data_IF_897018679825
#
_entry.id   IF_897018679825
#
_cell.length_a   1.000
_cell.length_b   1.000
_cell.length_c   1.000
_cell.angle_alpha   90.00
_cell.angle_beta   90.00
_cell.angle_gamma   90.00
#
_symmetry.space_group_name_H-M   'P 1'
#
loop_
_entity.id
_entity.type
_entity.pdbx_description
1 polymer ?
#
# COMPACT_ATOMS: atom_id res chain seq x y z
N UNK A 1 -27.04 -29.31 -11.66
CA UNK A 1 -26.78 -28.10 -12.48
C UNK A 1 -26.72 -27.07 -11.47
N UNK A 2 -25.64 -27.36 -10.33
CA UNK A 2 -26.64 -26.75 -9.15
C UNK A 2 -25.13 -26.12 -8.40
N UNK A 3 -24.36 -25.57 -8.81
CA UNK A 3 -23.26 -24.83 -8.05
C UNK A 3 -22.71 -23.80 -8.52
N UNK A 4 -23.21 -22.85 -9.42
CA UNK A 4 -22.27 -21.88 -9.84
C UNK A 4 -22.77 -20.38 -9.42
N UNK A 5 -23.90 -20.73 -8.59
CA UNK A 5 -24.76 -19.31 -7.94
C UNK A 5 -23.84 -19.36 -6.51
N UNK A 6 -23.48 -20.66 -5.96
CA UNK A 6 -22.99 -20.64 -4.17
C UNK A 6 -21.86 -20.00 -3.84
N UNK A 7 -20.78 -19.47 -5.21
CA UNK A 7 -19.63 -18.64 -5.06
C UNK A 7 -19.69 -17.42 -5.11
N UNK A 8 -21.11 -16.93 -5.59
CA UNK A 8 -21.63 -15.53 -5.42
C UNK A 8 -21.54 -15.11 -4.11
N UNK A 9 -22.03 -16.08 -3.31
CA UNK A 9 -21.88 -15.24 -1.69
C UNK A 9 -20.93 -15.72 -0.54
N UNK A 10 -20.07 -14.93 -1.38
CA UNK A 10 -18.57 -15.64 -0.53
C UNK A 10 -18.46 -14.39 0.44
N UNK A 11 -19.12 -14.84 1.76
CA UNK A 11 -19.01 -14.07 2.60
C UNK A 11 -19.38 -12.62 3.13
N UNK A 12 -20.39 -12.28 2.55
CA UNK A 12 -20.95 -10.64 2.97
C UNK A 12 -21.15 -10.53 4.19
N UNK A 13 -20.00 -10.22 4.85
CA UNK A 13 -19.90 -9.42 5.83
C UNK A 13 -19.56 -7.71 5.73
N UNK A 14 -20.38 -7.07 5.29
CA UNK A 14 -20.06 -5.70 4.80
C UNK A 14 -19.56 -4.96 6.20
N UNK A 15 -20.33 -5.56 6.96
CA UNK A 15 -20.04 -4.31 8.70
C UNK A 15 -18.75 -5.36 9.32
N UNK A 16 -18.43 -6.12 9.05
CA UNK A 16 -16.89 -6.65 9.39
C UNK A 16 -15.70 -5.87 8.19
N UNK A 17 -16.05 -5.99 7.11
CA UNK A 17 -15.12 -5.47 5.86
C UNK A 17 -14.97 -3.83 6.71
N UNK A 18 -15.94 -2.96 6.58
CA UNK A 18 -16.29 -1.95 7.25
C UNK A 18 -15.37 -1.65 8.94
N UNK A 19 -15.50 -2.52 9.68
CA UNK A 19 -14.77 -2.52 10.84
C UNK A 19 -13.57 -2.53 10.89
N UNK A 20 -13.15 -3.76 10.33
CA UNK A 20 -11.58 -3.88 10.00
C UNK A 20 -10.75 -2.86 9.06
N UNK A 21 -11.92 -1.92 7.97
CA UNK A 21 -11.08 -1.00 7.50
C UNK A 21 -11.44 0.47 7.74
N UNK A 22 -12.23 0.35 8.48
CA UNK A 22 -12.16 1.57 10.01
C UNK A 22 -11.02 1.35 10.96
N UNK A 23 -10.85 0.55 11.51
CA UNK A 23 -9.38 -0.10 12.47
C UNK A 23 -8.35 0.06 12.03
N UNK A 24 -8.38 0.00 10.44
CA UNK A 24 -6.78 -0.47 9.53
C UNK A 24 -6.54 0.86 9.40
N UNK A 25 -7.71 2.34 9.03
CA UNK A 25 -7.91 3.64 9.20
C UNK A 25 -7.14 4.23 10.17
N UNK A 26 -7.65 3.96 11.50
CA UNK A 26 -7.07 4.00 12.72
C UNK A 26 -5.78 3.97 13.21
N UNK A 27 -5.50 3.16 12.71
CA UNK A 27 -3.77 2.35 12.98
C UNK A 27 -2.92 2.95 11.54
N UNK A 28 -3.56 3.54 10.88
CA UNK A 28 -2.62 3.94 9.96
C UNK A 28 -2.56 5.66 10.02
N UNK A 29 -3.65 6.05 10.26
CA UNK A 29 -3.54 7.39 10.74
C UNK A 29 -2.51 7.83 12.12
N UNK A 30 -2.86 6.69 13.59
CA UNK A 30 -1.93 6.82 14.45
C UNK A 30 -0.25 6.74 13.91
N UNK A 31 -0.26 6.15 12.96
CA UNK A 31 1.10 5.63 12.55
C UNK A 31 1.45 6.88 11.82
N UNK A 32 1.15 7.73 10.70
CA UNK A 32 1.24 9.02 10.83
C UNK A 32 1.69 10.26 11.47
N UNK A 33 0.50 10.09 12.45
CA UNK A 33 0.64 11.57 13.49
C UNK A 33 1.96 10.62 14.44
N UNK A 34 2.03 9.74 14.57
CA UNK A 34 3.56 9.19 15.30
C UNK A 34 4.87 10.22 14.04
N UNK A 35 4.95 9.70 13.09
CA UNK A 35 6.17 9.87 12.62
C UNK A 35 6.24 11.82 12.23
N UNK A 36 4.94 11.88 12.75
CA UNK A 36 4.83 13.77 12.22
C UNK A 36 5.24 14.52 13.73
N UNK A 37 4.92 13.66 14.79
CA UNK A 37 5.88 13.83 15.90
C UNK A 37 7.34 13.69 16.09
N UNK A 38 7.80 12.35 15.53
CA UNK A 38 9.30 12.28 15.17
C UNK A 38 9.71 12.93 14.07
N UNK A 39 8.88 13.51 13.24
CA UNK A 39 9.49 14.22 11.97
C UNK A 39 10.07 15.84 12.86
N UNK A 40 10.05 15.99 13.71
CA UNK A 40 10.53 17.46 14.11
C UNK A 40 12.15 16.56 14.68
N UNK A 41 12.33 15.84 15.36
CA UNK A 41 13.62 15.74 16.14
C UNK A 41 14.30 14.80 14.90
N UNK A 42 13.66 14.41 14.19
CA UNK A 42 14.76 12.60 13.64
C UNK A 42 14.11 13.24 11.75
N UNK A 43 15.24 12.97 10.98
CA UNK A 43 15.54 13.00 9.94
C UNK A 43 14.68 12.03 9.35
N UNK A 44 13.65 12.64 7.99
CA UNK A 44 12.93 11.40 7.33
C UNK A 44 12.34 10.32 6.54
N UNK A 45 13.76 10.33 6.65
CA UNK A 45 14.88 8.83 6.09
C UNK A 45 15.15 7.60 7.26
N UNK A 46 15.51 8.46 9.04
CA UNK A 46 15.20 7.44 9.63
C UNK A 46 13.94 6.68 9.95
N UNK A 47 13.34 7.64 10.18
CA UNK A 47 11.93 7.46 10.43
C UNK A 47 11.26 6.62 9.10
N UNK A 48 11.19 6.48 8.23
CA UNK A 48 11.14 5.67 6.92
C UNK A 48 11.27 4.06 7.28
N UNK A 49 12.88 4.16 7.44
CA UNK A 49 13.52 3.02 7.68
C UNK A 49 13.57 2.32 8.60
N UNK A 50 13.22 3.01 9.99
CA UNK A 50 12.28 2.03 11.14
C UNK A 50 10.88 1.73 10.74
N UNK A 51 10.34 2.10 9.96
CA UNK A 51 8.98 1.67 9.58
C UNK A 51 8.95 0.78 8.89
N UNK A 52 9.58 0.84 7.45
CA UNK A 52 9.80 -0.54 6.63
C UNK A 52 10.33 -1.71 7.76
N UNK A 53 10.95 -1.36 8.73
CA UNK A 53 11.72 -2.57 9.68
C UNK A 53 10.98 -3.16 10.45
N UNK A 54 9.51 -2.35 11.30
CA UNK A 54 9.01 -3.05 11.79
C UNK A 54 8.26 -3.60 10.89
N UNK A 55 7.63 -3.36 9.58
CA UNK A 55 6.87 -3.90 8.72
C UNK A 55 7.11 -5.03 8.53
N UNK A 56 8.75 -5.43 8.56
CA UNK A 56 9.38 -6.32 7.80
C UNK A 56 8.99 -7.71 9.13
N UNK A 57 9.58 -6.57 10.38
CA UNK A 57 9.49 -7.81 11.89
C UNK A 57 7.82 -8.76 11.99
N UNK A 58 7.06 -7.67 11.75
CA UNK A 58 5.50 -7.90 11.94
C UNK A 58 5.15 -8.84 10.66
N UNK A 59 5.78 -8.85 9.42
CA UNK A 59 5.43 -9.90 8.67
C UNK A 59 6.13 -11.04 8.96
N UNK A 60 7.26 -11.17 9.23
CA UNK A 60 8.36 -12.04 9.64
C UNK A 60 8.20 -12.94 10.96
N UNK A 61 7.39 -12.08 11.74
CA UNK A 61 6.70 -12.86 12.87
C UNK A 61 5.46 -13.92 12.69
N UNK A 62 4.53 -12.94 12.10
CA UNK A 62 3.14 -13.43 11.73
C UNK A 62 3.37 -14.67 10.49
N UNK A 63 4.42 -14.47 9.97
CA UNK A 63 4.69 -15.67 9.03
C UNK A 63 5.45 -17.08 10.05
N UNK A 64 5.89 -16.74 11.04
CA UNK A 64 6.35 -17.73 11.99
C UNK A 64 5.19 -18.57 12.76
N UNK A 65 4.35 -17.65 12.85
CA UNK A 65 3.34 -17.78 13.42
C UNK A 65 2.02 -18.57 12.57
N UNK A 66 2.40 -18.46 11.42
CA UNK A 66 1.08 -19.30 10.44
C UNK A 66 1.85 -20.60 10.19
N UNK A 67 2.88 -21.23 10.51
CA UNK A 67 3.87 -22.11 10.04
C UNK A 67 3.92 -22.39 8.69
N UNK A 68 3.43 -21.00 7.63
CA UNK A 68 3.34 -20.80 6.65
C UNK A 68 5.34 -20.36 5.65
N UNK A 69 5.75 -21.87 5.84
CA UNK A 69 7.15 -21.86 5.15
C UNK A 69 7.41 -21.48 3.46
N UNK A 70 6.19 -21.60 2.90
CA UNK A 70 5.97 -21.57 1.55
C UNK A 70 5.38 -19.88 1.07
N UNK A 71 5.86 -18.89 2.08
CA UNK A 71 5.65 -17.71 1.90
C UNK A 71 6.68 -17.40 0.75
N UNK A 72 7.88 -17.78 0.52
CA UNK A 72 8.81 -17.97 0.09
C UNK A 72 8.50 -18.43 -1.54
N UNK A 73 7.74 -18.96 -1.99
CA UNK A 73 7.21 -19.62 -3.04
C UNK A 73 5.67 -18.53 -3.33
N UNK A 74 6.12 -17.36 -4.04
CA UNK A 74 5.40 -16.41 -4.78
C UNK A 74 5.16 -17.06 -6.18
N UNK A 75 4.03 -17.28 -6.19
CA UNK A 75 3.59 -17.81 -7.89
C UNK A 75 4.19 -17.10 -9.38
N UNK A 76 4.32 -15.35 -9.19
CA UNK A 76 4.62 -14.60 -9.90
C UNK A 76 6.39 -13.79 -9.39
N UNK A 77 6.97 -14.53 -9.26
CA UNK A 77 8.02 -13.94 -8.90
C UNK A 77 8.63 -12.68 -9.42
N UNK A 78 8.43 -12.24 -10.96
CA UNK A 78 8.72 -11.18 -11.58
C UNK A 78 7.60 -9.97 -11.06
N UNK A 79 6.29 -10.34 -10.77
CA UNK A 79 5.72 -8.98 -10.69
C UNK A 79 6.02 -8.43 -9.10
N UNK A 80 6.32 -9.05 -8.28
CA UNK A 80 6.71 -9.09 -7.03
C UNK A 80 8.06 -8.12 -6.75
N UNK A 81 9.07 -8.64 -7.68
CA UNK A 81 10.15 -7.61 -7.64
C UNK A 81 9.63 -6.64 -8.22
N UNK A 82 9.39 -6.59 -9.67
CA UNK A 82 8.73 -5.43 -10.50
C UNK A 82 7.85 -4.59 -8.95
N UNK A 83 6.57 -4.79 -8.15
CA UNK A 83 6.57 -4.46 -7.23
C UNK A 83 7.63 -3.81 -6.16
N UNK A 84 8.59 -4.49 -5.65
CA UNK A 84 9.44 -4.08 -4.40
C UNK A 84 10.16 -2.80 -5.60
N UNK A 85 10.77 -2.72 -6.53
CA UNK A 85 11.42 -1.74 -7.52
C UNK A 85 10.61 -0.71 -7.49
N UNK A 86 9.66 -0.84 -8.02
CA UNK A 86 8.42 0.44 -8.16
C UNK A 86 7.87 1.09 -6.75
N UNK A 87 7.90 0.34 -5.55
CA UNK A 87 7.76 0.87 -4.71
C UNK A 87 9.54 1.98 -3.93
N UNK A 88 10.49 1.20 -4.39
CA UNK A 88 11.52 1.48 -3.84
C UNK A 88 12.09 2.70 -5.01
N UNK A 89 11.80 2.73 -5.87
CA UNK A 89 12.05 3.83 -6.88
C UNK A 89 10.99 5.01 -6.43
N UNK A 90 9.85 4.70 -6.05
CA UNK A 90 8.69 5.64 -5.95
C UNK A 90 8.90 6.58 -4.57
N UNK A 91 9.58 5.67 -3.87
CA UNK A 91 10.60 6.27 -2.72
C UNK A 91 11.71 6.81 -3.25
N UNK A 92 12.55 6.62 -3.38
CA UNK A 92 13.72 7.51 -3.87
C UNK A 92 13.36 9.19 -4.69
N UNK A 93 12.18 8.91 -5.41
CA UNK A 93 11.75 10.11 -6.05
C UNK A 93 10.99 10.98 -4.99
N UNK A 94 10.07 10.59 -3.96
CA UNK A 94 9.64 11.60 -3.09
C UNK A 94 10.94 11.78 -2.12
N UNK A 95 11.83 11.07 -2.25
CA UNK A 95 13.16 11.07 -1.44
C UNK A 95 13.88 12.81 -2.05
N UNK A 96 13.88 12.77 -3.82
CA UNK A 96 14.64 13.42 -4.22
C UNK A 96 13.47 15.09 -4.43
N UNK A 97 12.09 14.63 -4.46
CA UNK A 97 11.30 15.80 -4.61
C UNK A 97 11.39 16.65 -2.97
N UNK A 98 11.27 15.88 -1.93
CA UNK A 98 11.52 16.68 -0.37
C UNK A 98 12.31 17.11 -0.16
N UNK A 99 13.69 16.76 -0.99
CA UNK A 99 15.04 17.73 -1.24
C UNK A 99 14.94 18.99 -1.90
N UNK A 100 14.05 19.35 -2.92
CA UNK A 100 13.79 20.57 -3.48
C UNK A 100 12.35 21.12 -3.38
N UNK A 101 11.42 20.32 -2.83
CA UNK A 101 10.15 21.18 -2.29
C UNK A 101 9.87 20.84 -1.47
N UNK A 102 8.92 21.84 -0.65
CA UNK A 102 8.55 21.88 0.87
C UNK A 102 7.34 20.26 0.80
N UNK A 103 7.21 20.19 2.05
CA UNK A 103 6.51 18.32 2.31
C UNK A 103 4.92 19.18 1.75
N UNK A 104 4.90 20.21 2.06
CA UNK A 104 3.04 20.51 1.60
C UNK A 104 2.95 19.84 0.37
N UNK A 105 3.61 21.02 -0.17
CA UNK A 105 4.33 20.38 -2.24
C UNK A 105 3.64 19.05 -2.39
N UNK A 106 4.56 18.26 -1.89
CA UNK A 106 4.71 17.35 -2.30
C UNK A 106 3.23 16.21 -1.54
N UNK A 107 2.56 16.40 -0.54
CA UNK A 107 1.20 16.75 -0.76
C UNK A 107 0.42 16.81 -1.49
N UNK A 108 0.83 18.05 -1.73
CA UNK A 108 -0.37 18.54 -2.97
C UNK A 108 -0.47 17.45 -4.42
N UNK A 109 0.86 17.50 -4.82
CA UNK A 109 0.97 16.24 -5.90
C UNK A 109 0.53 15.82 -5.68
N UNK A 110 0.39 15.09 -4.93
CA UNK A 110 -0.29 13.24 -4.37
C UNK A 110 -1.48 13.31 -4.08
N UNK A 111 -2.46 14.56 -4.37
CA UNK A 111 -3.92 14.51 -4.57
C UNK A 111 -4.12 14.40 -6.36
N UNK A 112 -3.39 14.61 -6.91
CA UNK A 112 -3.33 14.00 -8.06
C UNK A 112 -2.79 13.21 -8.90
N UNK A 113 -2.14 11.65 -7.99
CA UNK A 113 -1.96 10.65 -7.90
C UNK A 113 -3.15 9.59 -8.28
N UNK A 114 -4.69 9.60 -7.95
CA UNK A 114 -5.53 8.75 -8.46
C UNK A 114 -5.71 9.19 -10.52
N UNK A 115 -5.73 10.68 -10.28
CA UNK A 115 -5.78 10.91 -11.64
C UNK A 115 -4.88 10.45 -13.26
N UNK A 116 -3.38 10.23 -12.57
CA UNK A 116 -2.43 9.31 -13.24
C UNK A 116 -2.49 8.16 -12.87
N UNK A 117 -3.08 7.36 -11.44
CA UNK A 117 -3.64 5.94 -11.62
C UNK A 117 -4.66 5.73 -12.76
N UNK A 118 -6.12 6.61 -12.69
CA UNK A 118 -7.20 6.65 -13.97
C UNK A 118 -6.34 6.36 -15.41
N UNK A 119 -5.47 7.48 -15.66
CA UNK A 119 -5.13 7.74 -17.18
C UNK A 119 -3.85 6.35 -17.07
N UNK A 120 -3.37 5.90 -16.46
CA UNK A 120 -2.40 4.68 -16.70
C UNK A 120 -3.04 3.49 -16.79
N UNK A 121 -4.22 3.39 -16.17
CA UNK A 121 -5.27 2.17 -15.69
C UNK A 121 -5.13 1.47 -17.23
N UNK A 122 -5.86 2.51 -17.96
CA UNK A 122 -6.16 2.63 -19.83
C UNK A 122 -4.64 1.63 -20.74
N UNK A 123 -3.80 2.24 -19.92
CA UNK A 123 -3.06 1.40 -21.44
C UNK A 123 -2.40 -0.01 -20.78
N UNK A 124 -2.21 0.02 -19.05
CA UNK A 124 -1.53 -1.10 -18.09
C UNK A 124 -2.48 -1.91 -17.55
N UNK A 125 -4.13 -1.80 -17.60
CA UNK A 125 -5.01 -2.97 -17.49
C UNK A 125 -5.59 -3.40 -18.35
N UNK A 126 -4.95 -2.44 -20.06
CA UNK A 126 -6.35 -3.22 -20.91
C UNK A 126 -7.57 -3.01 -21.24
N UNK A 127 -8.00 -2.96 -19.66
CA UNK A 127 -9.93 -2.57 -19.84
C UNK A 127 -10.34 -1.14 -20.30
N UNK A 128 -11.26 -1.27 -21.37
CA UNK A 128 -11.59 0.07 -22.14
C UNK A 128 -12.21 0.43 -20.65
N UNK A 129 -12.28 1.77 -20.06
CA UNK A 129 -12.17 2.70 -19.15
C UNK A 129 -13.50 3.47 -20.05
N UNK A 130 -14.75 3.21 -19.83
CA UNK A 130 -16.21 3.75 -20.86
C UNK A 130 -16.10 5.20 -19.65
N UNK A 131 -16.59 5.98 -20.39
CA UNK A 131 -16.97 7.43 -20.56
C UNK A 131 -17.76 7.96 -18.94
N UNK A 132 -18.24 6.80 -18.36
CA UNK A 132 -19.37 6.76 -17.14
C UNK A 132 -19.41 6.23 -15.69
N UNK A 133 -17.95 6.43 -15.67
CA UNK A 133 -17.67 5.81 -13.75
C UNK A 133 -16.51 6.78 -13.36
#
# INVERSE_FOLDING_TARGET
MTDSTKSQVLIDRPLVAMGLFSLAMMIFSSTDGAAKYLSSEIAPQQIIFLRYVIILTLILLFSIYQGRRNLFKTEQPKLQILRGLCMASSGLLIYFALKHLPLELCAAISFVSPLFVTALSIPLLGERVGLRR
#
